data_IF_412986229753
#
_entry.id   IF_412986229753
#
_cell.length_a   1.000
_cell.length_b   1.000
_cell.length_c   1.000
_cell.angle_alpha   90.00
_cell.angle_beta   90.00
_cell.angle_gamma   90.00
#
_symmetry.space_group_name_H-M   'P 1'
#
loop_
_entity.id
_entity.type
_entity.pdbx_description
1 polymer ?
#
# COMPACT_ATOMS: atom_id res chain seq x y z
N UNK A 1 -29.69 20.24 22.98
CA UNK A 1 -28.47 20.59 21.30
C UNK A 1 -27.47 20.64 21.31
N UNK A 2 -26.81 20.16 19.68
CA UNK A 2 -25.10 20.68 20.14
C UNK A 2 -25.01 21.90 20.31
N UNK A 3 -25.89 23.21 20.10
CA UNK A 3 -25.55 24.59 20.28
C UNK A 3 -25.27 24.67 22.06
N UNK A 4 -26.13 23.95 23.26
CA UNK A 4 -25.80 24.23 24.10
C UNK A 4 -24.79 23.47 24.72
N UNK A 5 -23.80 22.51 24.44
CA UNK A 5 -22.55 22.16 24.33
C UNK A 5 -21.20 22.99 24.00
N UNK A 6 -21.77 23.85 23.04
CA UNK A 6 -20.86 24.95 22.31
C UNK A 6 -20.60 25.67 23.07
N UNK A 7 -22.09 26.22 23.80
CA UNK A 7 -22.07 27.57 24.65
C UNK A 7 -21.08 27.00 25.90
N UNK A 8 -21.50 25.92 26.23
CA UNK A 8 -20.77 25.49 28.11
C UNK A 8 -19.49 25.35 28.11
N UNK A 9 -19.10 24.51 26.70
CA UNK A 9 -17.31 24.75 26.48
C UNK A 9 -16.70 25.97 26.40
N UNK A 10 -17.66 27.00 25.76
CA UNK A 10 -16.35 28.03 25.79
C UNK A 10 -16.48 28.92 26.98
N UNK A 11 -18.02 29.08 28.04
CA UNK A 11 -18.28 29.41 29.02
C UNK A 11 -17.04 29.00 29.94
N UNK A 12 -16.83 27.47 30.32
CA UNK A 12 -15.85 26.79 31.21
C UNK A 12 -14.26 26.68 30.91
N UNK A 13 -14.01 27.82 29.16
CA UNK A 13 -12.58 28.02 28.42
C UNK A 13 -12.26 28.93 29.25
N UNK A 14 -13.67 30.02 29.41
CA UNK A 14 -13.26 31.02 30.26
C UNK A 14 -13.10 31.42 31.45
N UNK A 15 -13.71 30.30 32.08
CA UNK A 15 -13.16 30.32 33.50
C UNK A 15 -11.79 29.31 34.02
N UNK A 16 -11.23 28.64 33.62
CA UNK A 16 -10.46 27.43 33.58
C UNK A 16 -9.10 28.11 33.06
N UNK A 17 -8.16 28.75 33.94
CA UNK A 17 -7.01 28.67 33.39
C UNK A 17 -6.19 27.44 32.53
N UNK A 18 -5.17 27.72 31.37
CA UNK A 18 -5.13 26.81 30.50
C UNK A 18 -3.70 25.86 31.13
N UNK A 19 -3.51 26.50 32.24
CA UNK A 19 -2.66 25.76 33.02
C UNK A 19 -3.24 24.97 34.27
N UNK A 20 -4.41 24.95 34.66
CA UNK A 20 -4.82 24.22 35.31
C UNK A 20 -5.40 22.41 34.26
N UNK A 21 -5.04 22.95 32.99
CA UNK A 21 -5.49 22.07 32.56
C UNK A 21 -4.31 20.42 31.90
N UNK A 22 -4.39 19.37 31.59
CA UNK A 22 -3.63 18.11 31.43
C UNK A 22 -4.04 17.74 30.30
N UNK A 23 -3.05 17.56 29.54
CA UNK A 23 -3.13 16.96 28.04
C UNK A 23 -3.72 15.44 28.33
N UNK A 24 -4.60 15.27 27.68
CA UNK A 24 -5.40 13.68 27.36
C UNK A 24 -4.21 12.20 27.05
N UNK A 25 -2.95 13.05 26.31
CA UNK A 25 -2.32 11.94 25.65
C UNK A 25 -1.16 11.91 26.42
N UNK A 26 -0.77 12.78 26.67
CA UNK A 26 0.78 12.39 27.43
C UNK A 26 0.40 12.82 29.12
N UNK A 27 -0.93 13.12 29.59
CA UNK A 27 -0.67 13.56 31.12
C UNK A 27 0.27 15.36 31.36
N UNK A 28 0.33 15.82 29.90
CA UNK A 28 1.25 16.53 30.74
C UNK A 28 0.77 18.03 30.73
N UNK A 29 1.31 19.23 31.23
CA UNK A 29 0.49 20.69 31.80
C UNK A 29 0.69 21.19 30.19
N UNK A 30 -0.70 22.01 30.21
CA UNK A 30 -0.16 23.57 29.11
C UNK A 30 0.31 24.27 29.39
N UNK A 31 1.27 24.86 28.93
CA UNK A 31 2.45 25.97 28.95
C UNK A 31 1.64 27.27 28.72
N UNK A 32 1.44 28.63 29.51
CA UNK A 32 0.49 29.38 29.20
C UNK A 32 0.86 29.91 27.76
N UNK A 33 -0.55 30.52 26.85
CA UNK A 33 -0.48 30.66 25.38
C UNK A 33 -0.31 29.59 24.69
N UNK A 34 -0.47 28.32 25.26
CA UNK A 34 -0.01 26.86 24.22
C UNK A 34 -1.57 26.83 23.55
N UNK A 35 -1.83 26.70 22.14
CA UNK A 35 -2.88 26.28 21.40
C UNK A 35 -3.45 24.59 22.05
N UNK A 36 -4.36 24.85 22.25
CA UNK A 36 -5.04 23.39 23.02
C UNK A 36 -6.22 22.93 21.54
N UNK A 37 -6.13 21.37 21.57
CA UNK A 37 -7.28 21.04 20.65
C UNK A 37 -7.97 20.03 21.69
N UNK A 38 -9.47 20.26 21.51
CA UNK A 38 -10.19 19.82 21.87
C UNK A 38 -10.15 18.14 20.75
N UNK A 39 -10.15 17.22 22.12
CA UNK A 39 -10.26 15.78 21.86
C UNK A 39 -11.53 15.16 22.31
N UNK A 40 -11.72 13.87 22.02
CA UNK A 40 -12.75 12.53 22.77
C UNK A 40 -11.67 11.37 23.49
N UNK A 41 -11.66 10.66 24.11
CA UNK A 41 -10.64 9.60 24.50
C UNK A 41 -11.86 8.72 24.00
N UNK A 42 -11.01 7.51 23.90
CA UNK A 42 -12.17 6.17 23.36
C UNK A 42 -13.03 5.87 24.37
N UNK A 43 -12.80 6.21 25.67
CA UNK A 43 -13.86 6.28 26.70
C UNK A 43 -14.84 7.00 26.17
N UNK A 44 -15.14 7.82 25.79
CA UNK A 44 -15.97 8.64 25.82
C UNK A 44 -15.61 10.37 26.76
N UNK A 45 -14.64 10.44 27.66
CA UNK A 45 -14.79 11.68 28.09
C UNK A 45 -13.94 12.81 27.53
N UNK A 46 -14.28 13.81 26.90
CA UNK A 46 -14.14 14.86 26.57
C UNK A 46 -12.74 15.70 27.17
N UNK A 47 -11.91 16.74 26.45
CA UNK A 47 -10.85 17.17 27.16
C UNK A 47 -9.82 17.62 25.74
N UNK A 48 -8.73 17.95 26.17
CA UNK A 48 -7.91 18.77 25.53
C UNK A 48 -6.51 17.91 25.82
N UNK A 49 -5.96 18.16 24.00
CA UNK A 49 -4.22 17.26 23.92
C UNK A 49 -3.06 18.91 23.71
N UNK A 50 -2.43 18.75 23.71
CA UNK A 50 -1.18 19.77 23.00
C UNK A 50 -1.30 19.69 21.27
N UNK A 51 -0.93 20.73 20.73
CA UNK A 51 -1.20 20.52 19.13
C UNK A 51 -0.26 19.26 18.50
N UNK A 52 1.24 19.28 19.05
CA UNK A 52 2.01 18.22 18.51
C UNK A 52 1.71 17.11 19.16
N UNK A 53 0.87 17.07 20.15
CA UNK A 53 -0.17 15.75 20.51
C UNK A 53 -0.95 15.14 19.64
N UNK A 54 -1.66 16.22 19.32
CA UNK A 54 -2.90 15.88 18.37
C UNK A 54 -2.26 15.50 17.22
N UNK A 55 -1.37 16.18 16.97
CA UNK A 55 -0.56 15.54 15.25
C UNK A 55 0.08 14.38 15.25
N UNK A 56 0.14 14.03 16.01
CA UNK A 56 1.26 12.44 16.14
C UNK A 56 -0.05 11.47 16.78
N UNK A 57 -1.22 12.15 16.64
CA UNK A 57 -2.65 10.66 17.11
C UNK A 57 -3.01 10.84 15.99
N UNK A 58 -2.99 12.06 14.83
CA UNK A 58 -3.43 11.95 13.45
C UNK A 58 -2.39 11.46 12.96
N UNK A 59 -1.52 11.29 12.94
CA UNK A 59 -0.39 10.78 11.98
C UNK A 59 -0.65 9.04 11.91
N UNK A 60 -0.79 8.47 13.42
CA UNK A 60 -0.83 7.47 13.78
C UNK A 60 -2.00 6.90 13.06
N UNK A 61 -3.21 7.28 13.45
CA UNK A 61 -4.62 6.95 13.05
C UNK A 61 -4.59 7.41 11.86
N UNK A 62 -3.88 7.75 11.09
CA UNK A 62 -3.21 7.71 8.92
C UNK A 62 -2.80 6.86 8.62
N UNK A 63 -1.85 5.85 9.52
CA UNK A 63 -0.80 5.15 9.34
C UNK A 63 -1.58 3.96 9.96
N UNK A 64 -2.77 3.54 10.67
CA UNK A 64 -3.57 2.71 10.67
C UNK A 64 -4.16 2.47 10.01
N UNK A 65 -5.22 3.33 9.44
CA UNK A 65 -6.02 3.56 8.43
C UNK A 65 -5.64 2.94 6.76
N UNK A 66 -4.21 3.05 6.88
CA UNK A 66 -3.38 3.06 5.79
C UNK A 66 -3.17 1.65 5.94
N UNK A 67 -2.95 1.08 6.39
CA UNK A 67 -2.58 -0.32 6.59
C UNK A 67 -3.74 -1.59 7.18
N UNK A 68 -5.10 -1.25 7.33
CA UNK A 68 -6.13 -1.75 7.16
C UNK A 68 -6.76 -1.53 6.09
N UNK A 69 -6.53 -0.58 4.79
CA UNK A 69 -6.78 -0.79 3.42
C UNK A 69 -5.94 -1.75 3.01
N UNK A 70 -4.56 -1.56 2.82
CA UNK A 70 -3.41 -2.79 2.45
C UNK A 70 -4.31 -4.05 2.53
N UNK A 71 -4.23 -4.28 3.99
CA UNK A 71 -5.03 -5.44 4.16
C UNK A 71 -5.93 -5.71 3.52
N UNK A 72 -6.79 -4.71 3.67
CA UNK A 72 -8.21 -5.45 2.56
C UNK A 72 -7.96 -5.70 1.24
N UNK A 73 -6.93 -4.65 0.57
CA UNK A 73 -6.65 -4.67 -0.96
C UNK A 73 -5.70 -6.36 -1.33
N UNK A 74 -5.16 -6.56 0.11
CA UNK A 74 -4.36 -7.62 0.01
C UNK A 74 -5.30 -8.91 0.14
N UNK A 75 -6.35 -8.86 0.73
CA UNK A 75 -7.45 -10.02 0.99
C UNK A 75 -8.51 -10.12 -0.25
N UNK A 76 -8.88 -8.85 -0.90
CA UNK A 76 -9.60 -9.28 -1.62
C UNK A 76 -8.56 -9.38 -3.55
N UNK A 77 -7.56 -8.58 -3.26
CA UNK A 77 -6.47 -9.71 -4.29
C UNK A 77 -6.18 -11.30 -4.20
N UNK A 78 -6.32 -11.42 -2.71
CA UNK A 78 -6.36 -13.17 -2.76
C UNK A 78 -7.71 -13.89 -3.16
N UNK A 79 -8.72 -13.80 -2.89
CA UNK A 79 -10.20 -13.88 -3.51
C UNK A 79 -10.29 -14.18 -4.76
N UNK A 80 -9.73 -12.81 -5.26
CA UNK A 80 -9.69 -12.70 -7.00
C UNK A 80 -8.70 -13.96 -7.61
N UNK A 81 -7.39 -14.11 -6.88
CA UNK A 81 -6.64 -15.09 -7.48
C UNK A 81 -6.85 -16.41 -7.12
N UNK A 82 -7.38 -16.92 -6.46
CA UNK A 82 -8.33 -17.72 -5.82
C UNK A 82 -9.17 -18.39 -6.83
N UNK A 83 -10.28 -16.84 -7.39
CA UNK A 83 -11.84 -17.15 -7.82
C UNK A 83 -11.55 -17.65 -9.88
N UNK A 84 -9.89 -16.80 -10.07
CA UNK A 84 -9.78 -16.39 -11.26
C UNK A 84 -8.48 -17.56 -12.10
N UNK A 85 -8.27 -18.28 -10.93
CA UNK A 85 -6.77 -18.94 -11.31
C UNK A 85 -5.76 -17.80 -10.86
N UNK A 86 -5.49 -16.51 -10.94
CA UNK A 86 -4.87 -15.58 -11.21
C UNK A 86 -3.40 -15.81 -10.24
N UNK A 87 -1.90 -16.62 -11.11
CA UNK A 87 -1.38 -16.33 -10.24
C UNK A 87 -0.23 -17.45 -11.31
N UNK A 88 0.75 -17.52 -10.58
CA UNK A 88 1.97 -18.26 -11.72
C UNK A 88 2.12 -19.58 -10.65
N UNK A 89 1.09 -20.85 -11.79
CA UNK A 89 1.86 -21.97 -11.00
C UNK A 89 2.42 -23.18 -12.44
N UNK A 90 2.81 -23.44 -11.65
CA UNK A 90 3.95 -24.72 -12.05
C UNK A 90 3.25 -25.40 -13.15
N UNK A 91 1.77 -25.47 -12.63
CA UNK A 91 0.80 -26.76 -13.14
C UNK A 91 0.00 -25.92 -14.45
N UNK A 92 -0.13 -24.60 -14.21
CA UNK A 92 -0.65 -23.84 -15.20
C UNK A 92 -0.06 -22.43 -15.66
N UNK A 93 1.10 -23.15 -16.45
CA UNK A 93 2.34 -22.19 -17.57
C UNK A 93 1.51 -21.82 -18.60
N UNK A 94 1.33 -20.37 -18.77
CA UNK A 94 0.76 -20.23 -20.19
C UNK A 94 1.77 -19.96 -21.20
N UNK A 95 1.13 -20.28 -22.45
CA UNK A 95 1.66 -21.36 -24.08
C UNK A 95 2.65 -19.07 -24.12
N UNK A 96 3.88 -19.38 -24.36
CA UNK A 96 4.39 -18.27 -24.40
C UNK A 96 4.07 -18.34 -26.87
N UNK A 97 3.34 -18.79 -27.10
CA UNK A 97 3.60 -18.89 -28.74
C UNK A 97 3.56 -17.59 -29.42
N UNK A 98 2.36 -16.63 -29.38
CA UNK A 98 2.27 -15.80 -29.20
C UNK A 98 2.78 -14.29 -29.19
N UNK A 99 3.21 -14.23 -28.12
CA UNK A 99 4.21 -13.65 -27.09
C UNK A 99 5.51 -13.88 -28.70
N UNK A 100 6.03 -14.72 -28.49
CA UNK A 100 7.41 -14.97 -29.15
C UNK A 100 7.35 -14.74 -30.83
N UNK A 101 6.02 -14.68 -31.48
CA UNK A 101 5.87 -14.16 -32.53
C UNK A 101 5.66 -12.31 -33.05
N UNK A 102 5.35 -12.09 -31.25
CA UNK A 102 4.71 -10.71 -31.33
C UNK A 102 6.37 -10.08 -31.51
N UNK A 103 7.25 -10.78 -30.47
CA UNK A 103 8.63 -10.19 -29.85
C UNK A 103 10.00 -10.91 -31.54
N UNK A 104 9.48 -11.38 -32.49
CA UNK A 104 10.02 -11.81 -33.50
C UNK A 104 11.03 -12.96 -33.40
N UNK A 105 10.84 -13.60 -32.26
CA UNK A 105 12.01 -15.03 -31.66
C UNK A 105 11.56 -16.01 -32.40
N UNK A 106 12.66 -16.09 -33.09
CA UNK A 106 12.60 -17.62 -34.33
C UNK A 106 13.12 -18.51 -33.12
N UNK A 107 12.39 -18.62 -31.60
CA UNK A 107 12.50 -19.71 -31.09
C UNK A 107 10.86 -20.76 -31.62
N UNK A 108 11.38 -22.10 -31.80
CA UNK A 108 10.43 -23.11 -32.17
C UNK A 108 9.89 -23.19 -31.22
N UNK A 109 8.30 -23.19 -30.80
CA UNK A 109 8.16 -23.12 -28.99
C UNK A 109 7.49 -24.44 -28.99
N UNK A 110 8.22 -25.36 -28.36
CA UNK A 110 7.85 -26.99 -27.45
C UNK A 110 7.79 -26.31 -26.51
N UNK A 111 6.88 -25.50 -26.35
CA UNK A 111 6.47 -25.46 -24.32
C UNK A 111 7.10 -24.00 -24.03
N UNK A 112 7.43 -24.15 -22.63
CA UNK A 112 7.85 -23.32 -21.98
C UNK A 112 9.29 -22.31 -22.75
N UNK A 113 9.44 -21.19 -21.91
CA UNK A 113 10.90 -20.61 -22.47
C UNK A 113 11.44 -19.63 -21.50
N UNK A 114 12.81 -19.63 -21.37
CA UNK A 114 13.21 -18.73 -20.25
C UNK A 114 14.19 -17.79 -21.06
N UNK A 115 14.70 -16.90 -19.73
CA UNK A 115 15.75 -15.81 -20.66
C UNK A 115 17.32 -16.43 -20.40
N UNK A 116 18.02 -16.24 -21.02
CA UNK A 116 19.16 -16.55 -20.91
C UNK A 116 20.08 -15.41 -21.40
N UNK A 117 21.21 -15.33 -20.36
CA UNK A 117 22.39 -13.99 -20.37
C UNK A 117 23.23 -14.81 -21.56
N UNK A 118 23.67 -14.39 -22.98
CA UNK A 118 24.85 -14.51 -23.80
C UNK A 118 26.11 -13.68 -23.45
N UNK A 119 27.06 -14.02 -23.85
CA UNK A 119 28.31 -13.33 -23.51
C UNK A 119 27.91 -12.14 -24.22
N UNK A 120 29.09 -10.64 -23.51
CA UNK A 120 28.22 -9.79 -23.99
C UNK A 120 27.11 -8.61 -23.56
N UNK A 121 27.04 -9.47 -22.47
CA UNK A 121 25.67 -8.69 -21.65
C UNK A 121 24.17 -8.86 -22.33
N UNK A 122 23.88 -9.25 -23.23
CA UNK A 122 22.79 -9.52 -24.44
C UNK A 122 21.69 -10.56 -23.70
N UNK A 123 20.40 -10.90 -23.40
CA UNK A 123 20.11 -11.49 -23.21
C UNK A 123 18.85 -12.02 -24.47
N UNK A 124 18.95 -13.65 -24.94
CA UNK A 124 17.72 -13.66 -25.33
C UNK A 124 16.53 -14.67 -25.13
N UNK A 125 15.66 -15.15 -25.47
CA UNK A 125 14.84 -16.31 -25.36
C UNK A 125 15.47 -17.62 -25.56
N UNK A 126 15.17 -18.42 -24.93
CA UNK A 126 15.06 -19.86 -24.66
C UNK A 126 14.36 -20.63 -24.89
N UNK A 127 14.05 -22.10 -25.39
CA UNK A 127 13.12 -23.15 -24.82
C UNK A 127 13.61 -23.38 -23.48
N UNK A 128 12.99 -24.08 -22.80
CA UNK A 128 12.74 -24.91 -21.10
C UNK A 128 12.05 -25.52 -21.20
N UNK A 129 12.22 -26.53 -20.12
CA UNK A 129 11.61 -28.09 -19.64
C UNK A 129 11.55 -27.84 -18.69
N UNK A 130 11.92 -26.90 -17.06
CA UNK A 130 12.04 -26.25 -16.03
C UNK A 130 10.49 -25.49 -15.93
N UNK A 131 10.07 -25.66 -15.50
CA UNK A 131 9.00 -25.22 -15.09
C UNK A 131 9.11 -23.77 -13.97
N UNK A 132 10.19 -23.99 -13.10
CA UNK A 132 10.14 -22.98 -11.69
C UNK A 132 11.14 -21.79 -12.74
N UNK A 133 12.02 -22.26 -13.99
CA UNK A 133 13.04 -21.41 -15.23
C UNK A 133 11.94 -20.55 -15.79
N UNK A 134 10.98 -21.08 -16.50
CA UNK A 134 9.75 -20.79 -17.36
C UNK A 134 9.02 -19.29 -16.82
N UNK A 135 8.87 -18.42 -18.12
CA UNK A 135 8.93 -16.89 -17.87
C UNK A 135 7.48 -16.64 -18.99
N UNK A 136 6.45 -16.18 -18.65
CA UNK A 136 5.28 -15.59 -18.94
C UNK A 136 6.11 -14.26 -19.87
N UNK A 137 6.34 -14.70 -21.38
CA UNK A 137 6.54 -13.57 -22.10
C UNK A 137 5.85 -12.24 -22.42
N UNK A 138 4.41 -12.37 -22.31
CA UNK A 138 3.38 -11.35 -22.67
C UNK A 138 3.44 -10.54 -21.55
N UNK A 139 3.45 -11.01 -20.58
CA UNK A 139 3.75 -10.40 -19.11
C UNK A 139 5.26 -9.45 -19.04
N UNK A 140 6.40 -10.21 -19.47
CA UNK A 140 7.61 -9.50 -19.39
C UNK A 140 7.66 -8.06 -20.48
N UNK A 141 6.78 -8.42 -21.45
CA UNK A 141 6.92 -7.19 -22.63
C UNK A 141 6.37 -6.21 -22.53
N UNK A 142 5.13 -6.35 -21.21
CA UNK A 142 4.25 -4.93 -20.89
C UNK A 142 5.11 -4.59 -19.91
N UNK A 143 5.62 -5.51 -18.67
CA UNK A 143 6.38 -4.87 -17.75
C UNK A 143 7.79 -3.88 -18.25
N UNK A 144 8.63 -4.50 -19.65
CA UNK A 144 9.50 -3.83 -19.98
C UNK A 144 8.94 -2.47 -20.84
N UNK A 145 7.77 -2.49 -21.31
CA UNK A 145 7.12 -1.47 -22.09
C UNK A 145 6.59 0.05 -21.14
N UNK A 146 5.71 -0.67 -19.94
CA UNK A 146 5.81 0.53 -18.82
C UNK A 146 7.08 0.86 -18.16
N UNK A 147 8.15 0.05 -18.41
CA UNK A 147 9.32 0.54 -17.47
C UNK A 147 9.68 1.69 -18.44
N UNK A 148 9.97 1.52 -19.45
CA UNK A 148 10.59 2.22 -21.03
C UNK A 148 9.74 3.52 -21.32
N UNK A 149 8.67 3.82 -21.06
CA UNK A 149 7.19 4.60 -21.55
C UNK A 149 7.18 5.42 -20.34
N UNK A 150 7.12 5.03 -19.19
CA UNK A 150 6.95 5.76 -17.86
C UNK A 150 7.80 6.09 -17.07
N UNK A 151 8.98 5.58 -17.04
CA UNK A 151 10.24 5.65 -16.11
C UNK A 151 10.13 4.93 -14.98
N UNK A 152 9.31 4.02 -14.53
CA UNK A 152 8.55 3.51 -12.68
C UNK A 152 8.51 2.12 -13.21
N UNK A 153 8.34 1.65 -12.15
CA UNK A 153 8.14 -0.34 -11.90
C UNK A 153 7.16 -0.56 -12.39
N UNK A 154 6.65 -1.37 -12.99
CA UNK A 154 5.27 -2.06 -13.60
C UNK A 154 4.51 -2.52 -11.68
N UNK A 155 3.35 -2.14 -11.68
CA UNK A 155 2.76 -2.46 -10.54
C UNK A 155 2.07 -3.71 -10.52
N UNK A 156 2.40 -5.12 -10.54
CA UNK A 156 1.79 -6.09 -10.83
C UNK A 156 1.91 -6.64 -9.48
N UNK A 157 0.66 -6.87 -9.35
CA UNK A 157 0.89 -8.33 -8.30
C UNK A 157 1.12 -9.17 -8.23
N UNK A 158 2.79 -9.73 -8.33
CA UNK A 158 3.64 -10.58 -8.36
C UNK A 158 3.83 -11.32 -7.13
N UNK A 159 3.68 -10.63 -5.75
CA UNK A 159 4.06 -11.19 -4.53
C UNK A 159 2.96 -12.72 -4.70
N UNK A 160 3.94 -13.88 -4.37
CA UNK A 160 2.90 -14.92 -4.05
C UNK A 160 1.85 -15.06 -3.17
#
# INVERSE_FOLDING_TARGET
SEGVREELAKELVSTLKTEDLVCLHCQGWFQPRERVYPAVAGSGKYGYMHTGCAARAVAKNMDMVGMDRLSEIQTVNLARREAFSIGWSAEAIPSNASALQKLGCDVAPQGMCCLVACEGGTVTVAPTLEPSAALNLEYLSVALKVRRSEGREPLFSLDP
#
